data_IF_210965256587
#
_entry.id   IF_210965256587
#
_cell.length_a   1.000
_cell.length_b   1.000
_cell.length_c   1.000
_cell.angle_alpha   90.00
_cell.angle_beta   90.00
_cell.angle_gamma   90.00
#
_symmetry.space_group_name_H-M   'P 1'
#
loop_
_entity.id
_entity.type
_entity.pdbx_description
1 polymer ?
#
# COMPACT_ATOMS: atom_id res chain seq x y z
N UNK A 1 -19.67 -0.74 27.34
CA UNK A 1 -19.05 -1.09 28.12
C UNK A 1 -17.93 -1.72 27.20
N UNK A 2 -16.80 -0.80 27.14
CA UNK A 2 -15.47 -1.49 26.95
C UNK A 2 -14.22 -0.57 27.14
N UNK A 3 -13.25 -1.59 27.66
CA UNK A 3 -12.29 -1.48 28.66
C UNK A 3 -11.10 -0.56 28.58
N UNK A 4 -10.88 0.19 29.18
CA UNK A 4 -9.50 1.40 29.41
C UNK A 4 -8.22 0.05 29.92
N UNK A 5 -7.15 0.98 28.74
CA UNK A 5 -6.05 0.46 28.90
C UNK A 5 -4.82 1.33 29.72
N UNK A 6 -4.77 0.71 31.25
CA UNK A 6 -3.73 1.48 31.64
C UNK A 6 -2.25 1.44 31.57
N UNK A 7 -2.04 2.45 31.01
CA UNK A 7 -0.30 2.27 30.63
C UNK A 7 0.59 2.71 31.92
N UNK A 8 0.96 2.45 32.88
CA UNK A 8 1.80 2.56 33.72
C UNK A 8 3.46 2.45 33.15
N UNK A 9 4.02 3.76 33.80
CA UNK A 9 5.19 3.81 33.49
C UNK A 9 6.29 3.79 34.59
N UNK A 10 7.13 3.36 33.98
CA UNK A 10 8.30 3.16 35.59
C UNK A 10 9.55 3.84 35.52
N UNK A 11 9.30 4.62 36.05
CA UNK A 11 10.46 5.37 36.28
C UNK A 11 11.35 4.91 37.93
N UNK A 12 12.36 4.46 37.98
CA UNK A 12 13.06 3.74 38.67
C UNK A 12 14.40 4.78 39.84
N UNK A 13 13.62 5.75 40.68
CA UNK A 13 14.61 5.70 41.71
C UNK A 13 15.83 6.77 41.95
N UNK A 14 15.95 7.55 41.87
CA UNK A 14 17.88 7.97 42.49
C UNK A 14 17.42 7.85 44.14
N UNK A 15 18.48 6.90 44.43
CA UNK A 15 19.40 7.27 46.16
C UNK A 15 20.48 7.77 46.53
N UNK A 16 20.20 9.42 46.52
CA UNK A 16 20.48 9.65 48.43
C UNK A 16 21.57 8.80 48.90
N UNK A 17 22.42 9.43 49.88
CA UNK A 17 23.60 10.64 49.86
C UNK A 17 24.79 10.43 50.28
N UNK A 18 25.91 10.83 51.29
CA UNK A 18 25.69 11.89 52.13
C UNK A 18 26.98 12.50 52.45
N UNK A 19 27.39 13.73 52.24
CA UNK A 19 28.07 14.67 52.35
C UNK A 19 28.77 14.99 54.08
N UNK A 20 30.18 14.40 54.54
CA UNK A 20 30.61 14.58 55.27
C UNK A 20 32.50 14.52 55.25
N UNK A 21 33.08 14.91 55.61
CA UNK A 21 33.66 16.29 56.31
C UNK A 21 34.72 16.85 56.49
N UNK A 22 34.74 17.49 55.87
CA UNK A 22 36.78 17.72 56.52
C UNK A 22 36.71 18.05 57.76
N UNK A 23 37.76 17.57 58.28
CA UNK A 23 38.73 17.55 59.48
C UNK A 23 40.18 17.44 59.28
N UNK A 24 40.39 18.97 59.39
CA UNK A 24 41.96 18.49 59.79
C UNK A 24 42.48 18.67 61.03
N UNK A 25 43.47 17.72 60.78
CA UNK A 25 44.30 17.05 62.16
C UNK A 25 46.11 16.76 61.75
N UNK A 26 46.63 17.97 61.95
CA UNK A 26 48.22 17.99 62.17
C UNK A 26 48.27 18.18 63.69
N UNK A 27 49.21 16.95 64.05
CA UNK A 27 50.11 17.10 64.96
C UNK A 27 50.68 15.79 65.47
N UNK A 28 51.68 15.77 65.36
CA UNK A 28 52.92 15.35 66.01
C UNK A 28 52.62 14.19 67.29
N UNK A 29 54.01 12.96 67.00
CA UNK A 29 54.86 12.76 67.57
C UNK A 29 56.08 11.29 67.39
N UNK A 30 57.02 11.29 67.02
CA UNK A 30 57.83 10.17 67.36
C UNK A 30 58.52 9.37 66.48
N UNK A 31 59.75 9.30 66.20
CA UNK A 31 60.86 8.53 65.61
C UNK A 31 61.36 6.98 66.32
N UNK A 32 61.35 6.44 65.39
CA UNK A 32 62.35 5.78 65.99
C UNK A 32 62.82 4.47 64.91
N UNK A 33 64.19 4.76 64.40
CA UNK A 33 65.43 2.92 63.89
C UNK A 33 64.41 2.34 63.07
N UNK A 34 65.16 1.87 62.25
CA UNK A 34 66.59 0.96 61.78
C UNK A 34 66.67 0.12 60.80
N UNK A 35 67.65 0.75 59.70
CA UNK A 35 68.26 0.03 59.03
C UNK A 35 68.31 -1.48 57.98
N UNK A 36 68.77 -1.79 56.63
CA UNK A 36 68.78 -1.50 55.67
C UNK A 36 68.33 -3.37 55.09
N UNK A 37 68.56 -3.54 53.76
CA UNK A 37 68.99 -4.82 52.95
C UNK A 37 67.32 -5.40 52.63
N UNK A 38 66.22 -5.17 51.40
CA UNK A 38 65.52 -5.80 50.25
C UNK A 38 65.03 -5.08 49.51
N UNK A 39 65.38 -3.71 49.34
CA UNK A 39 64.80 -3.06 48.09
C UNK A 39 64.64 -3.33 46.32
N UNK A 40 65.35 -3.71 46.09
CA UNK A 40 65.74 -3.61 44.28
C UNK A 40 64.84 -4.78 43.33
N UNK A 41 64.35 -5.88 44.22
CA UNK A 41 63.49 -6.78 43.71
C UNK A 41 62.28 -5.88 43.51
N UNK A 42 61.62 -5.20 44.49
CA UNK A 42 60.70 -4.98 45.13
C UNK A 42 60.05 -3.82 44.03
N UNK A 43 61.32 -2.76 43.79
CA UNK A 43 61.22 -1.73 42.79
C UNK A 43 61.69 -2.40 41.40
N UNK A 44 62.29 -3.15 41.32
CA UNK A 44 62.29 -3.36 39.51
C UNK A 44 60.93 -4.64 39.04
N UNK A 45 59.82 -5.23 40.09
CA UNK A 45 58.48 -5.66 39.81
C UNK A 45 57.15 -4.37 39.83
N UNK A 46 57.82 -3.22 40.54
CA UNK A 46 56.63 -2.33 40.55
C UNK A 46 56.86 -1.91 39.07
N UNK A 47 58.53 -1.35 38.75
CA UNK A 47 59.05 -1.06 37.65
C UNK A 47 58.07 -2.14 36.00
N UNK A 48 58.09 -2.94 35.71
CA UNK A 48 57.74 -3.73 35.41
C UNK A 48 56.29 -4.07 35.29
N UNK A 49 55.33 -3.88 36.66
CA UNK A 49 54.25 -3.98 36.55
C UNK A 49 53.60 -2.53 35.89
N UNK A 50 54.67 -1.61 36.39
CA UNK A 50 53.61 0.16 35.57
C UNK A 50 53.83 -0.14 34.10
N UNK A 51 55.05 -0.68 33.72
CA UNK A 51 55.65 -0.76 31.77
C UNK A 51 54.84 -1.37 31.20
N UNK A 52 54.17 -3.02 32.11
CA UNK A 52 52.89 -3.79 31.55
C UNK A 52 51.67 -3.02 31.59
N UNK A 53 51.45 -2.11 32.69
CA UNK A 53 50.04 -1.70 32.72
C UNK A 53 49.80 -0.86 31.43
N UNK A 54 50.64 0.15 31.33
CA UNK A 54 50.99 1.39 30.15
C UNK A 54 50.96 0.43 28.83
N UNK A 55 51.40 -0.57 28.34
CA UNK A 55 51.66 -1.40 26.92
C UNK A 55 49.98 -1.53 26.71
N UNK A 56 49.55 -2.80 28.04
CA UNK A 56 48.28 -3.32 27.91
C UNK A 56 46.84 -2.23 28.05
N UNK A 57 47.24 -1.19 28.14
CA UNK A 57 45.79 0.36 28.25
C UNK A 57 46.36 0.76 27.26
N UNK A 58 47.64 0.85 26.05
CA UNK A 58 47.62 1.19 25.45
C UNK A 58 47.01 0.91 24.10
N UNK A 59 47.31 -0.59 24.46
CA UNK A 59 47.02 -1.78 22.94
C UNK A 59 45.12 -1.93 23.03
N UNK A 60 44.73 -1.71 24.29
CA UNK A 60 43.29 -2.01 24.67
C UNK A 60 42.50 -0.49 24.12
N UNK A 61 43.00 0.60 24.56
CA UNK A 61 42.91 1.73 23.84
C UNK A 61 42.68 2.00 22.20
N UNK A 62 44.08 1.00 21.82
CA UNK A 62 43.94 1.40 20.12
C UNK A 62 43.37 -0.02 19.69
N UNK A 63 42.81 -0.76 20.45
CA UNK A 63 42.02 -2.13 19.83
C UNK A 63 40.31 -1.17 19.60
N UNK A 64 40.02 -1.02 20.81
CA UNK A 64 39.22 -0.82 21.63
C UNK A 64 38.02 0.56 20.42
N UNK A 65 38.98 1.27 20.33
CA UNK A 65 39.02 2.97 19.64
C UNK A 65 38.59 2.02 17.80
N UNK A 66 39.54 1.07 17.40
CA UNK A 66 39.75 0.56 16.28
C UNK A 66 38.26 0.14 15.85
N UNK A 67 37.53 -0.99 16.66
CA UNK A 67 36.26 -1.41 16.85
C UNK A 67 35.52 -0.31 16.96
N UNK A 68 35.41 0.66 17.79
CA UNK A 68 34.25 1.33 17.87
C UNK A 68 34.73 3.24 16.58
N UNK A 69 35.32 2.74 15.83
CA UNK A 69 35.49 3.44 14.45
C UNK A 69 34.58 2.84 13.37
N UNK A 70 34.95 1.30 13.49
CA UNK A 70 34.17 0.61 12.48
C UNK A 70 33.00 0.33 12.81
N UNK A 71 32.46 0.61 14.16
CA UNK A 71 31.41 0.82 14.75
C UNK A 71 30.70 2.05 13.89
N UNK A 72 31.05 3.43 13.80
CA UNK A 72 30.49 4.97 14.03
C UNK A 72 30.93 4.39 12.14
N UNK A 73 31.53 4.04 11.40
CA UNK A 73 31.25 4.06 10.19
C UNK A 73 30.21 3.26 9.44
N UNK A 74 30.05 2.03 9.92
CA UNK A 74 28.86 1.64 10.12
C UNK A 74 27.31 1.72 9.96
N UNK A 75 27.17 2.74 11.34
CA UNK A 75 26.48 3.39 11.98
C UNK A 75 25.94 4.04 10.99
N UNK A 76 27.14 5.08 10.63
CA UNK A 76 26.96 6.17 9.68
C UNK A 76 26.65 5.85 7.80
N UNK A 77 27.22 4.35 7.70
CA UNK A 77 26.51 3.97 5.92
C UNK A 77 24.94 3.37 6.47
N UNK A 78 24.38 2.97 7.55
CA UNK A 78 23.46 2.55 7.90
C UNK A 78 22.20 4.07 7.93
N UNK A 79 22.85 4.85 8.57
CA UNK A 79 21.86 6.01 8.61
C UNK A 79 22.08 6.58 7.44
N UNK A 80 22.79 6.49 6.60
CA UNK A 80 22.85 7.58 4.96
C UNK A 80 22.12 6.50 3.84
N UNK A 81 21.65 5.48 4.55
CA UNK A 81 20.65 4.33 3.43
C UNK A 81 19.50 4.45 3.88
N UNK A 82 19.01 4.66 5.23
CA UNK A 82 17.93 4.81 6.01
C UNK A 82 17.40 5.88 5.56
N UNK A 83 18.13 7.40 5.46
CA UNK A 83 17.72 8.09 4.83
C UNK A 83 17.20 8.18 3.54
N UNK A 84 18.26 7.30 2.72
CA UNK A 84 18.02 7.73 1.53
C UNK A 84 16.49 6.58 0.92
N UNK A 85 16.10 5.45 1.56
CA UNK A 85 15.26 5.00 1.82
C UNK A 85 13.60 5.74 2.25
N UNK A 86 13.99 6.47 3.40
CA UNK A 86 12.96 7.48 3.72
C UNK A 86 12.22 8.84 2.25
N UNK A 87 13.57 9.10 1.66
CA UNK A 87 13.33 9.99 0.32
C UNK A 87 12.51 8.65 -0.67
N UNK A 88 12.81 7.66 -0.83
CA UNK A 88 12.19 6.47 -1.80
C UNK A 88 10.97 5.97 -1.36
N UNK A 89 10.46 6.80 -0.11
CA UNK A 89 9.31 5.70 0.43
C UNK A 89 8.49 7.09 0.10
N UNK A 90 8.62 8.29 0.19
CA UNK A 90 8.35 9.96 -0.26
C UNK A 90 7.58 9.51 -1.28
N UNK A 91 8.54 8.98 -2.68
CA UNK A 91 8.64 9.14 -3.81
C UNK A 91 7.31 8.00 -4.23
N UNK A 92 7.18 7.09 -3.63
CA UNK A 92 6.28 6.38 -3.67
C UNK A 92 4.72 6.36 -3.16
N UNK A 93 4.99 6.94 -2.10
CA UNK A 93 3.78 7.50 -1.52
C UNK A 93 2.85 8.62 -2.42
N UNK A 94 3.61 9.25 -2.84
CA UNK A 94 3.12 10.70 -3.90
C UNK A 94 2.70 10.00 -5.26
N UNK A 95 3.37 8.84 -5.57
CA UNK A 95 2.80 8.33 -7.42
C UNK A 95 2.24 7.28 -7.02
N UNK A 96 1.61 6.85 -5.77
CA UNK A 96 0.61 5.67 -5.22
C UNK A 96 -0.87 6.65 -4.92
N UNK A 97 -0.61 7.99 -4.32
CA UNK A 97 -1.96 9.12 -4.41
C UNK A 97 -2.03 9.46 -5.38
N UNK A 98 -1.03 9.92 -6.59
CA UNK A 98 -1.39 9.77 -7.92
C UNK A 98 -2.29 8.93 -8.86
N UNK A 99 -1.89 7.98 -8.47
CA UNK A 99 -2.48 6.82 -9.24
C UNK A 99 -3.62 6.09 -8.92
N UNK A 100 -4.19 6.75 -7.49
CA UNK A 100 -5.67 6.26 -6.99
C UNK A 100 -6.22 7.44 -7.22
N UNK A 101 -5.90 8.91 -7.67
CA UNK A 101 -6.50 9.94 -8.10
C UNK A 101 -7.49 9.52 -9.50
N UNK A 102 -6.22 8.88 -10.76
CA UNK A 102 -6.07 8.65 -11.60
C UNK A 102 -7.35 7.93 -12.23
N UNK A 103 -7.03 6.69 -11.36
CA UNK A 103 -7.79 5.36 -10.98
C UNK A 103 -9.30 5.93 -10.80
N UNK A 104 -9.46 6.75 -9.65
CA UNK A 104 -11.03 7.36 -8.74
C UNK A 104 -11.67 8.03 -10.47
N UNK A 105 -11.00 9.08 -11.27
CA UNK A 105 -11.38 9.52 -12.37
C UNK A 105 -11.66 8.51 -13.37
N UNK A 106 -10.46 7.60 -13.50
CA UNK A 106 -11.01 6.70 -14.59
C UNK A 106 -12.43 5.93 -14.58
N UNK A 107 -12.73 5.68 -13.25
CA UNK A 107 -13.82 4.77 -12.64
C UNK A 107 -14.99 5.13 -12.79
N UNK A 108 -15.06 6.69 -12.53
CA UNK A 108 -16.21 8.16 -12.43
C UNK A 108 -16.27 8.01 -14.37
N UNK A 109 -15.39 8.39 -14.90
CA UNK A 109 -15.59 8.09 -16.15
C UNK A 109 -16.25 6.62 -17.25
N UNK A 110 -15.70 5.97 -16.86
CA UNK A 110 -16.23 4.43 -17.26
C UNK A 110 -17.72 4.32 -17.25
N UNK A 111 -18.01 4.66 -15.79
CA UNK A 111 -19.67 4.69 -15.37
C UNK A 111 -20.36 5.63 -15.77
N UNK A 112 -19.84 6.76 -16.30
CA UNK A 112 -21.05 7.87 -17.11
C UNK A 112 -21.03 7.28 -18.40
N UNK A 113 -19.62 6.57 -19.13
CA UNK A 113 -19.74 6.16 -20.69
C UNK A 113 -21.05 4.72 -20.81
N UNK A 114 -20.81 3.80 -19.44
CA UNK A 114 -21.69 2.52 -19.19
C UNK A 114 -23.35 3.53 -19.32
N UNK A 115 -23.51 4.19 -18.63
CA UNK A 115 -24.60 4.93 -18.60
C UNK A 115 -25.39 5.36 -19.85
N UNK A 116 -24.79 6.56 -20.71
CA UNK A 116 -24.82 6.85 -21.95
C UNK A 116 -25.09 5.57 -22.92
N UNK A 117 -23.84 4.50 -23.08
CA UNK A 117 -24.25 3.39 -23.81
C UNK A 117 -25.52 2.66 -23.40
N UNK A 118 -26.09 2.52 -22.78
CA UNK A 118 -27.24 1.90 -22.35
C UNK A 118 -28.25 2.84 -22.35
N UNK A 119 -28.17 3.97 -21.96
CA UNK A 119 -28.91 4.90 -22.64
C UNK A 119 -29.45 4.66 -24.42
N UNK A 120 -28.32 4.75 -25.49
CA UNK A 120 -28.59 4.65 -26.45
C UNK A 120 -28.64 3.47 -26.84
N UNK A 121 -28.45 2.34 -26.38
CA UNK A 121 -28.97 0.88 -26.39
C UNK A 121 -30.19 1.25 -25.98
N UNK A 122 -31.20 1.43 -25.05
CA UNK A 122 -32.40 1.82 -25.65
C UNK A 122 -33.18 2.58 -26.24
N UNK A 123 -32.89 3.66 -27.07
CA UNK A 123 -33.05 4.61 -27.44
C UNK A 123 -32.90 3.69 -29.20
N UNK A 124 -32.42 2.74 -29.40
CA UNK A 124 -32.09 2.40 -30.56
C UNK A 124 -33.23 1.06 -30.74
N UNK A 125 -33.19 0.40 -29.93
CA UNK A 125 -34.10 -1.20 -29.52
C UNK A 125 -35.80 -0.28 -30.15
N UNK A 126 -35.88 1.15 -29.16
CA UNK A 126 -37.17 1.97 -29.21
C UNK A 126 -37.49 2.14 -30.50
N UNK A 127 -35.93 2.60 -31.25
CA UNK A 127 -36.37 3.18 -32.76
C UNK A 127 -36.41 1.80 -33.64
N UNK A 128 -35.72 1.16 -33.53
CA UNK A 128 -35.72 0.12 -34.22
C UNK A 128 -37.34 -0.41 -34.11
N UNK A 129 -38.20 -0.44 -33.02
CA UNK A 129 -39.14 -1.42 -32.82
C UNK A 129 -40.36 -0.73 -33.10
N UNK A 130 -40.57 0.67 -33.40
CA UNK A 130 -40.82 1.99 -34.15
C UNK A 130 -40.83 1.69 -35.54
N UNK A 131 -39.49 1.47 -35.92
CA UNK A 131 -39.57 1.56 -37.08
C UNK A 131 -40.15 0.33 -37.90
N UNK A 132 -40.33 -0.96 -37.22
CA UNK A 132 -40.51 -2.34 -37.57
C UNK A 132 -41.93 -2.42 -37.39
N UNK A 133 -42.57 -1.34 -36.49
CA UNK A 133 -44.03 -1.66 -35.93
C UNK A 133 -45.13 -2.47 -36.69
N UNK A 134 -45.03 -1.59 -38.05
CA UNK A 134 -46.04 -1.86 -38.57
C UNK A 134 -45.39 -3.41 -39.92
N UNK A 135 -44.37 -4.37 -39.42
CA UNK A 135 -43.94 -5.41 -40.17
C UNK A 135 -44.11 -6.51 -39.57
N UNK A 136 -44.88 -7.45 -39.78
CA UNK A 136 -45.79 -8.85 -39.87
C UNK A 136 -44.70 -9.81 -40.87
N UNK A 137 -44.26 -10.78 -39.78
CA UNK A 137 -43.37 -12.06 -40.27
C UNK A 137 -44.27 -12.88 -39.87
N UNK A 138 -44.36 -13.97 -41.27
CA UNK A 138 -44.91 -14.94 -41.17
C UNK A 138 -43.88 -16.15 -41.59
N UNK A 139 -44.10 -16.91 -40.50
CA UNK A 139 -43.56 -18.32 -40.77
C UNK A 139 -43.82 -19.58 -40.99
N UNK A 140 -43.23 -20.20 -41.86
CA UNK A 140 -43.74 -21.83 -42.43
C UNK A 140 -44.85 -21.64 -43.22
N UNK A 141 -44.11 -20.35 -44.31
CA UNK A 141 -44.78 -20.30 -45.43
C UNK A 141 -44.03 -20.82 -46.68
N UNK A 142 -44.75 -22.59 -47.40
CA UNK A 142 -44.10 -22.98 -48.62
C UNK A 142 -43.52 -22.39 -49.34
N UNK A 143 -42.43 -22.69 -49.95
CA UNK A 143 -41.31 -22.19 -50.69
C UNK A 143 -42.38 -21.86 -52.54
N UNK A 144 -43.21 -22.73 -52.35
CA UNK A 144 -44.29 -22.99 -53.55
C UNK A 144 -44.81 -21.96 -54.21
N UNK A 145 -45.00 -20.67 -53.18
CA UNK A 145 -46.05 -19.88 -53.11
C UNK A 145 -45.25 -18.69 -53.76
N UNK A 146 -44.97 -18.11 -54.75
CA UNK A 146 -44.73 -17.33 -55.61
C UNK A 146 -45.28 -15.62 -55.42
N UNK A 147 -44.35 -14.69 -55.21
CA UNK A 147 -44.77 -13.28 -54.84
C UNK A 147 -45.97 -12.91 -54.86
N UNK A 148 -46.89 -12.99 -56.53
CA UNK A 148 -48.23 -12.48 -57.00
C UNK A 148 -48.91 -13.81 -56.08
N UNK A 149 -48.99 -14.53 -55.90
CA UNK A 149 -49.41 -16.28 -54.50
C UNK A 149 -49.19 -15.60 -53.29
N UNK A 150 -48.62 -15.27 -52.64
CA UNK A 150 -47.71 -14.51 -51.16
C UNK A 150 -48.88 -13.40 -51.03
N UNK A 151 -48.83 -12.35 -52.26
CA UNK A 151 -49.98 -11.39 -51.88
C UNK A 151 -51.59 -11.82 -51.94
N UNK A 152 -52.09 -12.74 -52.45
CA UNK A 152 -53.23 -13.36 -52.42
C UNK A 152 -53.38 -13.83 -51.47
N UNK A 153 -52.45 -14.78 -50.92
CA UNK A 153 -52.59 -15.16 -49.53
C UNK A 153 -52.82 -14.59 -48.52
N UNK A 154 -51.67 -13.06 -48.38
CA UNK A 154 -52.27 -12.45 -47.01
C UNK A 154 -53.42 -11.53 -47.31
N UNK A 155 -53.68 -10.89 -48.24
CA UNK A 155 -55.02 -9.81 -48.58
C UNK A 155 -55.85 -10.81 -48.58
N UNK A 156 -56.45 -12.22 -48.92
CA UNK A 156 -57.68 -12.43 -48.70
C UNK A 156 -57.56 -14.12 -48.05
N UNK A 157 -56.41 -15.17 -48.05
CA UNK A 157 -56.47 -16.10 -47.50
C UNK A 157 -56.49 -15.93 -45.97
N UNK A 158 -55.33 -15.16 -45.61
CA UNK A 158 -55.56 -15.01 -43.94
C UNK A 158 -56.79 -14.27 -43.69
N UNK A 159 -56.99 -13.20 -43.86
CA UNK A 159 -58.28 -12.61 -43.03
C UNK A 159 -59.10 -13.01 -42.88
N UNK A 160 -59.89 -13.83 -44.26
CA UNK A 160 -60.57 -15.26 -44.28
C UNK A 160 -60.77 -16.06 -43.28
N UNK A 161 -59.68 -16.68 -43.14
CA UNK A 161 -59.42 -17.82 -41.99
C UNK A 161 -59.80 -17.29 -40.52
N UNK A 162 -58.83 -16.75 -40.50
CA UNK A 162 -59.13 -15.44 -39.57
C UNK A 162 -60.47 -15.19 -38.98
N UNK A 163 -61.56 -14.99 -39.41
CA UNK A 163 -62.56 -14.78 -39.23
C UNK A 163 -62.95 -12.94 -38.86
N UNK A 164 -61.74 -12.37 -39.86
CA UNK A 164 -61.52 -10.60 -39.72
C UNK A 164 -62.82 -10.08 -39.99
N UNK A 165 -63.20 -8.95 -39.28
CA UNK A 165 -63.80 -8.24 -40.14
C UNK A 165 -63.93 -7.52 -41.59
N UNK A 166 -64.59 -7.21 -42.40
CA UNK A 166 -64.68 -7.02 -43.57
C UNK A 166 -64.26 -5.37 -43.61
N UNK A 167 -63.95 -4.31 -42.30
CA UNK A 167 -63.25 -3.55 -42.41
C UNK A 167 -61.64 -3.54 -41.94
N UNK A 168 -60.79 -5.23 -41.88
CA UNK A 168 -59.89 -5.20 -41.66
C UNK A 168 -59.20 -5.55 -43.11
N UNK A 169 -59.74 -5.90 -43.92
CA UNK A 169 -59.40 -6.03 -45.59
C UNK A 169 -59.10 -5.57 -46.39
N UNK A 170 -58.90 -3.90 -46.04
CA UNK A 170 -59.09 -2.86 -46.36
C UNK A 170 -57.44 -2.43 -45.80
N UNK A 171 -56.23 -3.40 -45.86
CA UNK A 171 -54.88 -2.83 -45.66
C UNK A 171 -54.19 -2.53 -47.17
N UNK A 172 -53.17 -1.79 -46.85
CA UNK A 172 -52.10 -1.45 -47.87
C UNK A 172 -50.87 -2.01 -47.46
N UNK A 173 -50.34 -3.15 -48.47
CA UNK A 173 -49.15 -3.20 -48.26
C UNK A 173 -47.61 -2.45 -49.39
N UNK A 174 -47.08 -2.02 -47.97
CA UNK A 174 -45.99 -1.53 -48.72
C UNK A 174 -45.17 -2.08 -49.33
N UNK A 175 -44.41 -3.28 -48.97
CA UNK A 175 -43.33 -4.20 -49.41
C UNK A 175 -43.49 -5.64 -48.81
N UNK A 176 -43.41 -6.55 -49.53
CA UNK A 176 -43.75 -8.17 -49.39
C UNK A 176 -42.68 -8.45 -49.93
N UNK A 177 -41.91 -9.49 -49.05
CA UNK A 177 -40.38 -9.90 -49.29
C UNK A 177 -40.13 -11.39 -48.53
N UNK A 178 -39.84 -12.41 -48.75
CA UNK A 178 -39.33 -13.31 -47.93
C UNK A 178 -37.62 -12.80 -47.79
N UNK A 179 -37.60 -13.33 -46.32
CA UNK A 179 -36.35 -12.93 -45.83
C UNK A 179 -35.87 -14.41 -45.56
#
# INVERSE_FOLDING_TARGET
MSSKANGKTYEKANKKNVKLQDMDTNSIFLSHNSAPTRTSLSDDYSIIAAEVARLINTVIETIIGKAINKLQDKISDISGKLSTHDKRFGEIVDAVSQIQEETIDSISRIDFLEKQTQELKLKLDDWENRSRRNNLRFINIPESYQNDSLYALISKTIPLKLGLPQECYNFKIERLHRI
#
